data_IF_089705574303
#
_entry.id   IF_089705574303
#
_cell.length_a   1.000
_cell.length_b   1.000
_cell.length_c   1.000
_cell.angle_alpha   90.00
_cell.angle_beta   90.00
_cell.angle_gamma   90.00
#
_symmetry.space_group_name_H-M   'P 1'
#
loop_
_entity.id
_entity.type
_entity.pdbx_description
1 polymer ?
#
# COMPACT_ATOMS: atom_id res chain seq x y z
N UNK A 1 -10.85 20.24 12.83
CA UNK A 1 -9.84 19.12 12.89
C UNK A 1 -9.40 19.05 10.99
N UNK A 2 -7.91 19.02 11.06
CA UNK A 2 -7.18 19.10 10.10
C UNK A 2 -7.08 17.38 9.61
N UNK A 3 -7.42 17.30 8.17
CA UNK A 3 -7.25 16.31 7.92
C UNK A 3 -5.29 15.80 7.76
N UNK A 4 -4.63 16.23 7.66
CA UNK A 4 -3.26 15.99 7.45
C UNK A 4 -2.75 15.96 9.20
N UNK A 5 -3.20 16.63 10.24
CA UNK A 5 -2.62 16.42 11.37
C UNK A 5 -3.54 14.75 11.89
N UNK A 6 -3.51 14.32 11.31
CA UNK A 6 -4.30 12.90 11.63
C UNK A 6 -3.34 12.00 10.64
N UNK A 7 -2.89 12.06 9.24
CA UNK A 7 -2.24 11.65 8.28
C UNK A 7 -0.66 11.58 8.58
N UNK A 8 -0.09 12.74 9.18
CA UNK A 8 1.20 13.21 8.99
C UNK A 8 1.90 11.78 10.66
N UNK A 9 1.20 11.58 11.58
CA UNK A 9 1.93 10.33 12.50
C UNK A 9 2.04 9.07 11.70
N UNK A 10 1.01 8.90 11.04
CA UNK A 10 1.20 7.35 9.83
C UNK A 10 2.48 7.55 8.64
N UNK A 11 2.07 8.70 8.22
CA UNK A 11 3.31 8.54 7.33
C UNK A 11 4.77 8.63 8.24
N UNK A 12 4.65 9.12 9.13
CA UNK A 12 6.17 9.62 10.22
C UNK A 12 6.33 7.80 10.80
N UNK A 13 5.55 7.33 10.99
CA UNK A 13 6.02 5.56 11.39
C UNK A 13 6.27 4.97 9.68
N UNK A 14 5.30 4.92 9.15
CA UNK A 14 6.28 3.98 7.98
C UNK A 14 7.21 4.83 7.01
N UNK A 15 7.57 5.68 7.63
CA UNK A 15 9.07 6.28 7.08
C UNK A 15 10.48 6.17 7.02
N UNK A 16 10.51 5.18 8.50
CA UNK A 16 11.65 4.44 9.13
C UNK A 16 11.45 3.56 10.44
N UNK A 17 12.25 2.69 10.99
CA UNK A 17 12.53 1.92 11.70
C UNK A 17 11.72 0.72 10.98
N UNK A 18 10.98 -0.06 11.96
CA UNK A 18 9.85 -0.95 11.78
C UNK A 18 9.08 -0.89 10.87
N UNK A 19 8.34 0.66 10.79
CA UNK A 19 7.49 0.68 9.93
C UNK A 19 7.59 0.69 8.45
N UNK A 20 8.74 1.42 8.29
CA UNK A 20 9.49 0.72 6.96
C UNK A 20 10.03 -0.34 6.36
N UNK A 21 10.55 -1.23 7.41
CA UNK A 21 10.04 -2.54 7.37
C UNK A 21 8.95 -3.58 7.09
N UNK A 22 7.58 -3.01 7.93
CA UNK A 22 6.61 -3.35 7.39
C UNK A 22 6.10 -2.85 6.04
N UNK A 23 5.93 -1.70 5.68
CA UNK A 23 6.30 -1.32 4.50
C UNK A 23 6.52 -1.94 3.72
N UNK A 24 7.72 -2.21 3.27
CA UNK A 24 8.24 -2.66 2.37
C UNK A 24 8.09 -4.45 2.35
N UNK A 25 7.48 -5.08 3.33
CA UNK A 25 6.89 -6.33 3.39
C UNK A 25 5.84 -6.22 2.46
N UNK A 26 4.73 -5.39 2.91
CA UNK A 26 3.56 -5.29 2.57
C UNK A 26 3.18 -4.85 0.50
N UNK A 27 4.35 -4.19 0.96
CA UNK A 27 4.54 -3.38 -0.92
C UNK A 27 4.93 -5.05 -1.72
N UNK A 28 6.20 -5.50 -1.04
CA UNK A 28 6.79 -6.76 -2.44
C UNK A 28 5.60 -7.81 -2.17
N UNK A 29 4.87 -8.35 -0.69
CA UNK A 29 3.23 -9.42 -1.16
C UNK A 29 2.35 -8.25 -1.91
N UNK A 30 2.05 -7.31 -1.96
CA UNK A 30 1.04 -6.64 -3.15
C UNK A 30 1.24 -6.71 -4.65
N UNK A 31 2.73 -6.56 -4.81
CA UNK A 31 3.47 -6.62 -6.08
C UNK A 31 3.38 -8.44 -6.77
N UNK A 32 3.92 -9.36 -5.75
CA UNK A 32 3.73 -10.46 -5.80
C UNK A 32 2.37 -11.04 -5.95
N UNK A 33 1.55 -10.84 -5.57
CA UNK A 33 -0.12 -11.20 -5.71
C UNK A 33 -0.62 -10.30 -6.74
N UNK A 34 -0.32 -9.20 -7.07
CA UNK A 34 -1.05 -7.91 -8.22
C UNK A 34 0.32 -7.28 -8.74
N UNK A 35 0.92 -8.60 -9.90
CA UNK A 35 2.04 -7.86 -10.81
C UNK A 35 1.49 -7.20 -11.84
N UNK A 36 2.39 -6.52 -12.02
CA UNK A 36 2.00 -5.20 -13.03
C UNK A 36 1.11 -5.34 -14.34
N UNK A 37 1.72 -6.52 -14.94
CA UNK A 37 1.55 -7.48 -16.17
C UNK A 37 0.11 -7.64 -15.93
N UNK A 38 -0.58 -7.46 -14.84
CA UNK A 38 -2.39 -8.16 -14.40
C UNK A 38 -2.69 -8.09 -15.17
N UNK A 39 -3.68 -8.68 -15.19
CA UNK A 39 -5.28 -7.95 -16.08
C UNK A 39 -5.45 -6.13 -15.36
N UNK A 40 -6.50 -5.68 -16.41
CA UNK A 40 -6.89 -4.15 -15.29
C UNK A 40 -7.92 -4.45 -14.30
N UNK A 41 -8.28 -4.38 -13.60
CA UNK A 41 -9.29 -4.42 -12.47
C UNK A 41 -10.49 -4.42 -13.16
N UNK A 42 -11.49 -5.46 -13.38
CA UNK A 42 -12.82 -5.23 -14.20
C UNK A 42 -13.94 -5.16 -13.30
N UNK A 43 -14.92 -4.26 -13.02
CA UNK A 43 -15.88 -4.22 -13.01
C UNK A 43 -16.83 -4.76 -12.99
N UNK A 44 -16.65 -5.78 -14.38
CA UNK A 44 -17.52 -7.23 -14.45
C UNK A 44 -16.28 -8.36 -14.57
N UNK A 45 -17.47 -9.19 -13.78
CA UNK A 45 -16.84 -11.16 -13.72
C UNK A 45 -16.22 -11.34 -15.23
N UNK A 46 -15.34 -11.65 -15.39
CA UNK A 46 -14.77 -12.14 -16.73
C UNK A 46 -15.81 -13.81 -16.68
N UNK A 47 -16.05 -13.48 -18.05
CA UNK A 47 -16.80 -14.87 -18.61
C UNK A 47 -16.25 -15.67 -18.84
#
# INVERSE_FOLDING_TARGET
MDFNSLIEPVVAFFSEGIGAVIRSVLEFVYTVMFPSNSEAATIYPKA
#
